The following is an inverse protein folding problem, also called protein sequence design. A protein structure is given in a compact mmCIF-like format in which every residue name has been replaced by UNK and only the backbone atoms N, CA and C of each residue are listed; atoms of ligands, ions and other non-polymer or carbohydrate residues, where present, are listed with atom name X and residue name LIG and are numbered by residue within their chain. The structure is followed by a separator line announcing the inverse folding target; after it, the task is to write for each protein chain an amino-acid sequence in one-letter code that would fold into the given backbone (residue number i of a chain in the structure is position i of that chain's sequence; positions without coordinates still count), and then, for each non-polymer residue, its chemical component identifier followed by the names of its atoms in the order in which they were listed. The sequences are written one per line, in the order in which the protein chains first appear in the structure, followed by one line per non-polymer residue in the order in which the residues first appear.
data_IF_573733512402
#
_entry.id   IF_573733512402
#
_cell.length_a   1.000
_cell.length_b   1.000
_cell.length_c   1.000
_cell.angle_alpha   90.00
_cell.angle_beta   90.00
_cell.angle_gamma   90.00
#
_symmetry.space_group_name_H-M   'P 1'
#
loop_
_entity.id
_entity.type
_entity.pdbx_description
1 polymer ?
#
# COMPACT_ATOMS: atom_id res chain seq x y z
N UNK A 1 -17.74 -7.38 6.06
CA UNK A 1 -16.53 -7.96 5.61
C UNK A 1 -16.38 -9.02 4.24
N UNK A 2 -15.71 -8.42 3.63
CA UNK A 2 -15.72 -9.36 2.35
C UNK A 2 -14.13 -9.87 1.96
N UNK A 3 -14.23 -11.17 1.64
CA UNK A 3 -12.96 -12.00 1.33
C UNK A 3 -12.46 -11.93 -0.07
N UNK A 4 -11.99 -11.03 -0.40
CA UNK A 4 -11.59 -11.21 -1.90
C UNK A 4 -10.36 -12.69 -2.39
N UNK A 5 -11.53 -13.73 -2.62
CA UNK A 5 -11.11 -14.64 -3.12
C UNK A 5 -10.33 -14.79 -5.00
N UNK A 6 -9.45 -15.21 -5.25
CA UNK A 6 -8.62 -16.38 -4.52
C UNK A 6 -7.71 -15.78 -3.55
N UNK A 7 -7.68 -14.77 -3.94
CA UNK A 7 -6.30 -14.06 -2.82
C UNK A 7 -6.46 -14.04 -1.52
N UNK A 8 -5.50 -13.86 -0.31
CA UNK A 8 -5.44 -13.52 0.81
C UNK A 8 -5.90 -12.37 1.64
N UNK A 9 -6.64 -11.90 0.84
CA UNK A 9 -7.19 -10.35 1.42
C UNK A 9 -8.51 -10.28 1.61
N UNK A 10 -8.26 -9.73 2.97
CA UNK A 10 -9.72 -9.48 3.43
C UNK A 10 -10.47 -8.02 3.56
N UNK A 11 -11.28 -7.23 3.35
CA UNK A 11 -11.73 -5.93 3.43
C UNK A 11 -12.62 -5.62 4.53
N UNK A 12 -12.24 -5.04 5.67
CA UNK A 12 -12.88 -5.36 6.93
C UNK A 12 -13.42 -3.78 7.24
N UNK A 13 -14.62 -3.72 7.15
CA UNK A 13 -14.96 -1.60 7.65
C UNK A 13 -15.35 -1.83 9.03
N UNK A 14 -14.75 -2.80 10.05
CA UNK A 14 -15.18 -2.98 11.30
C UNK A 14 -14.07 -1.74 12.23
N UNK A 15 -14.41 -0.95 12.38
CA UNK A 15 -14.03 0.03 13.65
C UNK A 15 -14.44 0.04 14.86
N UNK A 16 -14.89 -0.69 15.60
CA UNK A 16 -15.18 -1.15 16.87
C UNK A 16 -13.79 -0.93 17.64
N UNK A 17 -12.86 -1.32 17.24
CA UNK A 17 -11.79 -1.14 18.29
C UNK A 17 -11.57 0.52 18.11
N UNK A 18 -11.79 1.26 17.42
CA UNK A 18 -11.40 3.19 17.41
C UNK A 18 -12.98 3.64 18.17
N UNK A 19 -14.05 2.80 17.92
CA UNK A 19 -14.97 3.71 18.82
C UNK A 19 -14.86 3.21 20.52
N UNK A 20 -14.41 1.96 20.97
CA UNK A 20 -13.85 1.34 22.22
C UNK A 20 -12.81 2.65 22.76
N UNK A 21 -11.73 2.64 21.95
CA UNK A 21 -10.40 3.37 22.78
C UNK A 21 -10.94 4.79 22.71
N UNK A 22 -12.10 5.31 21.75
CA UNK A 22 -12.24 6.71 21.66
C UNK A 22 -13.46 6.80 23.03
N UNK A 23 -14.26 5.94 23.25
CA UNK A 23 -14.60 6.42 24.68
C UNK A 23 -13.96 6.04 25.96
N UNK A 24 -12.80 5.33 26.10
CA UNK A 24 -12.13 5.11 26.61
C UNK A 24 -11.24 6.15 27.43
N UNK A 25 -10.70 7.31 25.94
CA UNK A 25 -10.06 8.03 25.94
C UNK A 25 -11.18 9.45 26.49
N UNK A 26 -12.24 9.55 26.27
CA UNK A 26 -13.45 10.41 26.29
C UNK A 26 -13.61 10.32 28.23
N UNK A 27 -13.72 9.30 28.54
CA UNK A 27 -13.80 8.88 29.98
C UNK A 27 -12.91 9.06 30.91
N UNK A 28 -11.62 9.89 30.35
CA UNK A 28 -10.12 10.30 31.21
C UNK A 28 -9.33 8.83 31.42
N UNK A 29 -9.32 8.33 30.53
CA UNK A 29 -8.02 7.59 29.98
C UNK A 29 -7.53 6.33 31.30
N UNK A 30 -8.31 5.99 32.42
CA UNK A 30 -7.57 5.41 33.11
C UNK A 30 -7.19 3.98 32.33
N UNK A 31 -5.86 3.68 32.52
CA UNK A 31 -5.21 2.48 32.28
C UNK A 31 -5.81 1.13 32.89
N UNK A 32 -6.25 1.20 33.91
CA UNK A 32 -7.12 0.00 34.05
C UNK A 32 -8.25 -0.72 33.21
N UNK A 33 -8.56 0.27 32.65
CA UNK A 33 -9.93 0.14 31.93
C UNK A 33 -10.04 0.24 30.53
N UNK A 34 -8.26 0.49 30.05
CA UNK A 34 -8.13 0.63 28.35
C UNK A 34 -8.72 -0.98 28.04
N UNK A 35 -9.59 -0.69 26.95
CA UNK A 35 -9.60 -2.16 26.08
C UNK A 35 -8.75 -2.98 25.75
N UNK A 36 -8.93 -3.87 26.03
CA UNK A 36 -7.84 -4.89 25.72
C UNK A 36 -8.23 -6.07 24.24
N UNK A 37 -6.97 -6.23 23.54
CA UNK A 37 -7.23 -7.04 22.36
C UNK A 37 -8.15 -6.34 21.15
N UNK A 38 -8.07 -4.92 21.13
CA UNK A 38 -8.03 -4.33 20.11
C UNK A 38 -7.84 -4.60 18.85
N UNK A 39 -6.50 -5.00 18.77
CA UNK A 39 -6.23 -5.42 17.23
C UNK A 39 -6.81 -7.00 16.74
N UNK A 40 -7.38 -7.79 17.58
CA UNK A 40 -8.54 -8.41 17.43
C UNK A 40 -9.92 -8.69 16.87
N UNK A 41 -10.31 -7.39 17.39
CA UNK A 41 -11.48 -6.80 16.86
C UNK A 41 -11.72 -6.44 15.45
N UNK A 42 -10.76 -5.67 15.08
CA UNK A 42 -10.47 -5.43 14.05
C UNK A 42 -10.31 -6.36 12.55
N UNK A 43 -10.13 -7.68 13.06
CA UNK A 43 -10.22 -8.80 12.45
C UNK A 43 -11.76 -9.41 12.13
N UNK A 44 -12.40 -8.95 13.00
CA UNK A 44 -13.98 -9.80 13.14
C UNK A 44 -14.77 -8.78 12.71
N UNK A 45 -15.80 -9.42 11.47
CA UNK A 45 -16.89 -8.72 10.83
C UNK A 45 -17.40 -7.63 12.65
N UNK A 46 -17.86 -6.51 11.94
CA UNK A 46 -18.76 -6.09 13.02
C UNK A 46 -20.10 -6.59 13.21
N UNK A 47 -20.35 -6.99 14.52
CA UNK A 47 -21.85 -7.34 14.56
C UNK A 47 -23.24 -6.83 14.76
N UNK A 48 -22.72 -5.50 14.40
CA UNK A 48 -24.03 -4.84 14.37
C UNK A 48 -23.85 -4.16 12.31
N UNK A 49 -24.93 -4.08 11.72
CA UNK A 49 -24.82 -3.71 10.54
C UNK A 49 -24.52 -2.40 10.41
N UNK A 50 -23.59 -1.60 9.46
CA UNK A 50 -23.87 -0.10 9.32
C UNK A 50 -23.48 0.03 7.82
N UNK A 51 -24.48 0.79 7.26
CA UNK A 51 -24.58 1.92 5.79
C UNK A 51 -23.10 1.89 5.37
N UNK A 52 -22.61 3.08 6.20
CA UNK A 52 -21.42 3.51 6.43
C UNK A 52 -20.03 2.49 6.32
N UNK A 53 -20.51 1.20 6.77
CA UNK A 53 -19.12 -0.41 6.91
C UNK A 53 -19.15 -0.66 5.41
N UNK A 54 -20.58 -1.01 5.36
CA UNK A 54 -20.69 -2.13 3.60
C UNK A 54 -20.53 -0.69 2.62
N UNK A 55 -20.38 0.79 2.85
CA UNK A 55 -20.32 1.42 1.66
C UNK A 55 -18.51 1.11 1.67
N UNK A 56 -17.65 1.63 2.44
CA UNK A 56 -16.09 1.59 2.65
C UNK A 56 -15.62 0.13 1.88
N UNK A 57 -16.48 -1.20 2.64
CA UNK A 57 -15.99 -2.31 2.07
C UNK A 57 -16.41 -2.18 0.59
N UNK A 58 -17.62 -1.79 0.05
CA UNK A 58 -18.07 -2.21 -1.34
C UNK A 58 -17.01 -1.33 -2.48
N UNK A 59 -16.76 -0.11 -1.79
CA UNK A 59 -15.73 0.88 -2.26
C UNK A 59 -14.09 0.52 -2.23
N UNK A 60 -13.55 -0.18 -1.60
CA UNK A 60 -12.35 -0.89 -1.39
C UNK A 60 -11.96 -1.84 -2.43
N UNK A 61 -13.61 -2.93 -2.20
CA UNK A 61 -13.72 -4.04 -3.24
C UNK A 61 -13.63 -3.75 -4.64
N UNK A 62 -14.16 -2.11 -5.13
CA UNK A 62 -13.82 -1.83 -6.93
C UNK A 62 -12.71 -1.47 -6.85
N UNK A 63 -11.93 -0.74 -6.16
CA UNK A 63 -10.63 -0.65 -6.27
C UNK A 63 -9.58 -2.01 -6.36
N UNK A 64 -10.03 -3.11 -6.12
CA UNK A 64 -9.05 -4.24 -5.90
C UNK A 64 -9.69 -5.26 -7.36
N UNK A 65 -10.58 -4.61 -7.71
CA UNK A 65 -11.32 -5.39 -8.94
C UNK A 65 -10.69 -4.31 -9.98
N UNK A 66 -10.72 -3.56 -9.61
CA UNK A 66 -10.09 -2.53 -10.61
C UNK A 66 -8.42 -3.10 -11.07
N UNK A 67 -7.63 -3.16 -9.43
CA UNK A 67 -6.33 -3.70 -9.87
C UNK A 67 -6.04 -5.03 -10.42
N UNK A 68 -7.18 -5.86 -10.20
CA UNK A 68 -7.15 -7.25 -10.95
C UNK A 68 -7.45 -7.60 -12.06
N UNK A 69 -7.94 -6.14 -12.96
CA UNK A 69 -7.46 -6.31 -14.13
C UNK A 69 -6.31 -5.87 -15.40
N UNK A 70 -5.13 -5.70 -14.38
CA UNK A 70 -4.05 -5.54 -15.07
C UNK A 70 -2.65 -6.40 -14.48
N UNK A 71 -2.24 -6.82 -14.93
CA UNK A 71 -0.68 -8.39 -14.86
C UNK A 71 -0.19 -7.66 -13.56
N UNK A 72 0.44 -6.42 -13.43
CA UNK A 72 1.02 -5.77 -12.26
C UNK A 72 0.05 -5.96 -11.08
N UNK A 73 -1.23 -5.75 -11.31
CA UNK A 73 -1.96 -5.75 -10.44
C UNK A 73 -2.33 -7.23 -9.91
N UNK A 74 -2.89 -8.21 -10.48
CA UNK A 74 -2.48 -9.65 -10.60
C UNK A 74 -1.46 -10.04 -9.68
N UNK A 75 -0.47 -9.98 -10.13
CA UNK A 75 1.55 -10.19 -9.45
C UNK A 75 1.37 -9.63 -7.93
N UNK A 76 1.24 -8.28 -7.80
CA UNK A 76 0.91 -7.98 -6.81
C UNK A 76 -0.29 -8.31 -5.37
N UNK A 77 -1.52 -9.15 -6.13
CA UNK A 77 -2.61 -9.58 -5.52
C UNK A 77 -2.35 -11.24 -5.15
N UNK A 78 -1.76 -11.80 -5.90
CA UNK A 78 -0.69 -12.85 -5.91
C UNK A 78 0.04 -12.86 -5.03
N UNK A 79 0.97 -12.39 -4.67
CA UNK A 79 1.84 -12.43 -3.65
C UNK A 79 1.19 -12.60 -2.21
N UNK A 80 0.12 -12.19 -1.99
CA UNK A 80 -1.07 -12.31 -0.76
C UNK A 80 -0.82 -13.81 -0.45
N UNK A 81 -1.21 -14.73 -1.60
CA UNK A 81 -1.02 -16.20 -1.07
C UNK A 81 0.04 -16.90 -0.72
N UNK A 82 1.41 -16.12 -0.40
CA UNK A 82 2.42 -16.61 -0.06
C UNK A 82 2.38 -16.24 1.43
N UNK A 83 1.28 -14.98 2.19
CA UNK A 83 1.49 -14.75 3.45
C UNK A 83 0.59 -16.23 4.45
N UNK A 84 1.63 -16.06 5.09
CA UNK A 84 1.17 -16.94 6.37
C UNK A 84 -0.54 -16.60 7.31
N UNK A 85 -0.55 -15.58 7.11
CA UNK A 85 -2.39 -15.27 7.39
C UNK A 85 -2.94 -14.50 6.06
N UNK A 86 -4.02 -13.75 6.21
CA UNK A 86 -4.55 -13.09 5.83
C UNK A 86 -3.89 -11.81 6.10
N UNK A 87 -4.16 -10.99 4.56
CA UNK A 87 -3.68 -9.23 5.21
C UNK A 87 -4.87 -8.75 4.61
N UNK A 88 -5.09 -7.57 5.71
CA UNK A 88 -6.66 -7.05 6.00
C UNK A 88 -6.18 -5.93 5.68
N UNK A 89 -7.51 -4.94 4.71
CA UNK A 89 -7.84 -3.48 4.45
C UNK A 89 -8.76 -3.21 5.17
N UNK A 90 -8.26 -2.21 5.75
CA UNK A 90 -9.12 -1.58 6.84
C UNK A 90 -9.30 0.12 7.11
N UNK A 91 -10.09 0.65 7.58
CA UNK A 91 -10.45 2.20 7.60
C UNK A 91 -9.64 2.79 8.76
N UNK A 92 -9.12 3.85 8.26
CA UNK A 92 -8.50 4.35 8.89
C UNK A 92 -9.12 5.07 10.43
N UNK A 93 -8.83 4.48 11.53
CA UNK A 93 -8.89 4.78 12.85
C UNK A 93 -8.55 5.92 13.56
N UNK A 94 -9.06 6.08 14.45
CA UNK A 94 -8.63 7.27 15.61
C UNK A 94 -7.60 6.73 16.60
N UNK A 95 -7.41 5.72 16.80
CA UNK A 95 -6.73 4.41 17.26
C UNK A 95 -4.60 4.94 16.33
N UNK A 96 -5.29 4.82 15.06
CA UNK A 96 -3.90 5.01 13.90
C UNK A 96 -3.80 6.61 14.36
N UNK A 97 -4.21 7.64 14.44
CA UNK A 97 -4.40 9.16 14.45
C UNK A 97 -3.49 9.18 15.77
N UNK A 98 -3.93 8.68 16.89
CA UNK A 98 -3.37 8.76 18.03
C UNK A 98 -1.54 8.13 18.29
N UNK A 99 -1.80 6.79 17.34
CA UNK A 99 -0.29 6.13 17.62
C UNK A 99 0.74 7.26 16.48
N UNK A 100 0.06 7.79 15.33
CA UNK A 100 0.81 8.18 14.31
C UNK A 100 0.98 9.46 14.52
N UNK A 101 0.77 10.60 15.46
CA UNK A 101 0.95 12.02 15.79
C UNK A 101 1.38 12.29 17.22
N UNK A 102 1.77 12.93 17.51
CA UNK A 102 2.35 13.34 19.08
C UNK A 102 1.71 14.88 18.73
N UNK A 103 0.36 15.12 18.51
CA UNK A 103 -0.43 16.52 18.89
C UNK A 103 -1.24 16.61 19.59
N UNK A 104 -1.12 17.32 20.59
CA UNK A 104 -2.68 17.42 21.75
C UNK A 104 -3.94 18.02 20.81
N UNK A 105 -4.33 17.43 19.96
CA UNK A 105 -5.55 17.97 19.53
C UNK A 105 -6.38 17.27 18.43
N UNK A 106 -7.07 16.24 19.01
CA UNK A 106 -7.07 14.96 18.61
C UNK A 106 -8.82 15.75 18.38
N UNK A 107 -9.10 16.28 17.29
CA UNK A 107 -10.85 16.33 16.65
C UNK A 107 -11.63 14.50 16.50
N UNK A 108 -12.59 14.39 16.98
CA UNK A 108 -13.08 13.09 16.86
C UNK A 108 -14.32 13.29 15.97
N UNK A 109 -13.35 12.40 14.29
CA UNK A 109 -14.10 12.60 13.47
C UNK A 109 -14.27 10.93 12.88
N UNK A 110 -15.36 10.57 12.59
CA UNK A 110 -15.47 8.79 11.65
C UNK A 110 -14.25 8.95 10.79
N UNK A 111 -14.21 9.85 9.69
CA UNK A 111 -13.56 9.87 8.28
C UNK A 111 -11.99 10.52 8.82
N UNK A 112 -10.99 10.30 9.78
CA UNK A 112 -9.48 11.04 9.54
C UNK A 112 -9.09 10.60 8.17
N UNK A 113 -8.91 11.88 7.93
CA UNK A 113 -7.71 11.64 6.75
C UNK A 113 -6.64 11.27 7.00
N UNK A 114 -6.47 10.08 7.14
CA UNK A 114 -5.19 9.82 7.61
C UNK A 114 -4.59 9.19 6.12
N UNK A 115 -3.19 9.53 5.96
CA UNK A 115 -2.56 8.62 4.58
C UNK A 115 -2.29 7.39 5.00
N UNK A 116 -2.58 6.83 3.88
CA UNK A 116 -2.90 5.41 3.82
C UNK A 116 -1.00 4.62 4.12
N UNK A 117 -1.22 3.63 4.65
CA UNK A 117 -0.38 2.96 4.86
C UNK A 117 -0.45 1.55 5.45
N UNK A 118 1.08 1.09 5.03
CA UNK A 118 0.56 -0.47 5.56
C UNK A 118 1.49 -0.71 6.98
N UNK A 119 1.00 -1.84 7.65
CA UNK A 119 1.27 -2.69 8.93
C UNK A 119 1.64 -3.82 9.14
N UNK A 120 2.89 -4.34 8.05
CA UNK A 120 2.75 -5.63 7.48
C UNK A 120 2.97 -6.18 8.84
N UNK A 121 2.65 -7.94 8.63
CA UNK A 121 3.41 -8.47 9.81
C UNK A 121 4.53 -8.89 10.22
N UNK A 122 4.53 -9.25 11.58
CA UNK A 122 5.85 -9.20 12.64
C UNK A 122 5.66 -9.92 13.35
N UNK A 123 6.53 -10.25 14.44
CA UNK A 123 6.40 -11.16 15.53
C UNK A 123 5.63 -10.74 16.30
N UNK A 124 5.32 -9.65 16.72
CA UNK A 124 4.33 -9.06 17.29
C UNK A 124 2.44 -8.56 16.94
N UNK A 125 2.90 -9.04 15.74
CA UNK A 125 1.74 -8.70 15.00
C UNK A 125 1.67 -9.97 13.68
N UNK A 126 0.23 -10.49 13.99
CA UNK A 126 0.28 -11.86 13.62
C UNK A 126 0.11 -11.74 11.51
N UNK A 127 -0.55 -10.74 11.18
CA UNK A 127 -0.87 -10.11 10.15
C UNK A 127 -0.90 -9.21 9.50
N UNK A 128 -0.72 -8.90 8.10
CA UNK A 128 -0.68 -7.79 7.53
C UNK A 128 -1.84 -7.20 7.39
N UNK A 129 -1.93 -5.45 7.62
CA UNK A 129 -2.62 -4.18 7.76
C UNK A 129 -2.60 -3.70 6.48
N UNK A 130 -3.56 -3.12 5.56
CA UNK A 130 -3.27 -1.62 5.16
C UNK A 130 -4.55 -0.93 5.29
N UNK A 131 -4.44 0.18 6.04
CA UNK A 131 -4.87 0.83 6.68
C UNK A 131 -5.24 1.99 5.28
N UNK A 132 -6.40 2.20 4.73
CA UNK A 132 -6.73 2.65 3.70
C UNK A 132 -7.65 3.57 3.45
N UNK A 133 -8.14 4.64 3.32
CA UNK A 133 -9.38 5.82 2.70
C UNK A 133 -9.66 5.22 1.64
N UNK A 134 -10.79 5.11 0.97
CA UNK A 134 -11.27 5.32 -0.31
C UNK A 134 -11.89 6.67 -0.79
N UNK A 135 -11.36 7.49 0.59
CA UNK A 135 -12.27 8.93 -0.04
C UNK A 135 -11.29 9.66 0.60
N UNK A 136 -10.97 11.26 -0.33
CA UNK A 136 -10.18 11.99 0.01
C UNK A 136 -10.49 13.35 0.96
N UNK A 137 -11.38 13.21 1.20
CA UNK A 137 -11.59 14.25 2.55
C UNK A 137 -11.81 13.84 4.12
N UNK A 138 -11.76 15.02 4.89
CA UNK A 138 -12.00 14.85 6.03
C UNK A 138 -13.50 14.70 6.95
N UNK A 139 -14.45 14.34 5.41
CA UNK A 139 -15.78 13.93 5.89
C UNK A 139 -16.03 12.67 4.74
N UNK A 140 -17.51 11.92 5.14
CA UNK A 140 -17.26 11.10 4.21
C UNK A 140 -18.85 11.13 3.75
N UNK A 141 -18.76 12.24 2.85
CA UNK A 141 -19.42 12.55 1.45
C UNK A 141 -19.86 11.47 0.68
N UNK A 142 -20.79 11.24 -0.39
CA UNK A 142 -20.85 11.06 -1.72
C UNK A 142 -20.01 11.27 -2.60
N UNK A 143 -19.73 12.45 -2.33
CA UNK A 143 -19.13 13.82 -3.34
C UNK A 143 -17.83 13.56 -2.95
N UNK A 144 -17.03 13.13 -2.02
CA UNK A 144 -15.88 13.74 -1.89
C UNK A 144 -14.81 12.72 -3.28
N UNK A 145 -13.90 13.80 -3.64
CA UNK A 145 -13.03 12.74 -4.22
C UNK A 145 -12.14 11.52 -4.19
N UNK A 146 -12.09 10.63 -4.58
CA UNK A 146 -11.66 9.28 -4.25
C UNK A 146 -9.97 9.26 -4.22
N UNK A 147 -9.56 8.13 -3.59
CA UNK A 147 -8.53 7.62 -3.58
C UNK A 147 -8.40 6.68 -4.71
N UNK A 148 -6.95 7.50 -5.83
CA UNK A 148 -6.90 6.65 -6.56
C UNK A 148 -6.25 4.74 -6.22
N UNK A 149 -6.82 4.14 -7.28
CA UNK A 149 -6.14 3.07 -6.87
C UNK A 149 -4.87 2.78 -6.88
N UNK A 150 -3.94 3.53 -7.80
CA UNK A 150 -2.82 3.36 -7.30
C UNK A 150 -1.97 3.45 -5.60
N UNK A 151 -2.94 4.24 -5.17
CA UNK A 151 -2.46 4.09 -4.15
C UNK A 151 -2.89 3.09 -2.99
N UNK A 152 -4.04 2.15 -3.37
CA UNK A 152 -3.73 1.26 -2.50
C UNK A 152 -3.00 0.54 -3.21
N UNK A 153 -2.61 0.08 -4.38
CA UNK A 153 -1.67 -0.91 -4.81
C UNK A 153 -0.40 -0.96 -4.33
N UNK A 154 0.12 0.79 -3.85
CA UNK A 154 1.46 1.06 -3.31
C UNK A 154 1.15 0.70 -1.91
N UNK A 155 0.36 0.31 -0.90
CA UNK A 155 0.27 -0.01 0.28
C UNK A 155 0.07 -1.78 0.06
N UNK A 156 -0.37 -1.97 -0.64
CA UNK A 156 -0.48 -3.46 -0.78
C UNK A 156 0.62 -4.11 -1.47
N UNK A 157 1.98 -3.53 -1.74
CA UNK A 157 3.01 -3.81 -2.35
C UNK A 157 3.86 -4.35 -0.91
N UNK A 158 3.98 -3.19 0.16
CA UNK A 158 4.25 -3.09 1.36
C UNK A 158 3.75 -4.65 2.36
N UNK A 159 2.16 -4.60 2.04
CA UNK A 159 1.19 -5.46 3.35
C UNK A 159 1.67 -7.20 2.62
N UNK A 160 1.86 -7.21 1.24
CA UNK A 160 2.32 -8.61 0.81
C UNK A 160 3.71 -9.21 0.79
N UNK A 161 4.46 -8.19 1.60
CA UNK A 161 6.35 -8.66 1.66
C UNK A 161 6.74 -8.27 3.03
N UNK A 162 6.08 -8.59 3.86
CA UNK A 162 6.36 -8.38 5.63
C UNK A 162 8.53 -8.74 6.00
N UNK A 163 8.84 -9.69 5.59
CA UNK A 163 9.96 -9.79 5.72
C UNK A 163 10.81 -9.01 4.92
N UNK A 164 10.42 -8.26 3.85
CA UNK A 164 11.45 -7.18 2.78
C UNK A 164 10.94 -6.23 3.55
N UNK A 165 9.82 -6.15 3.71
CA UNK A 165 9.14 -4.57 4.63
C UNK A 165 10.38 -4.23 6.03
N UNK A 166 10.77 -5.33 6.46
CA UNK A 166 11.49 -4.87 8.05
C UNK A 166 12.86 -4.92 7.91
N UNK A 167 13.37 -5.06 6.41
CA UNK A 167 14.45 -5.68 6.05
C UNK A 167 15.07 -4.31 5.38
N UNK A 168 13.96 -3.68 4.50
CA UNK A 168 14.04 -2.36 3.77
C UNK A 168 13.74 -1.13 4.11
N UNK A 169 12.91 -1.31 4.92
CA UNK A 169 12.36 0.21 5.70
C UNK A 169 12.95 0.64 5.90
N UNK A 170 14.76 0.39 7.24
CA UNK A 170 15.66 0.61 7.69
C UNK A 170 16.52 1.47 6.17
N UNK A 171 16.76 0.97 5.65
CA UNK A 171 17.80 1.03 4.41
C UNK A 171 17.45 3.06 3.62
N UNK A 172 17.80 3.79 5.08
CA UNK A 172 17.61 4.85 4.00
C UNK A 172 18.17 5.12 2.83
N UNK A 173 17.58 5.66 1.51
CA UNK A 173 18.23 5.98 0.21
C UNK A 173 19.22 7.53 -0.03
N UNK A 174 18.66 8.48 1.44
CA UNK A 174 19.38 9.78 1.63
C UNK A 174 18.88 10.51 0.26
N UNK A 175 17.67 10.34 -0.60
CA UNK A 175 17.61 11.16 -1.86
C UNK A 175 15.72 11.00 -1.71
N UNK A 176 14.72 11.45 -2.84
CA UNK A 176 13.34 11.91 -3.11
C UNK A 176 12.59 10.36 -2.55
N UNK A 177 13.20 9.31 -3.03
CA UNK A 177 12.69 7.74 -2.19
C UNK A 177 12.51 7.27 -0.85
N UNK A 178 13.23 8.34 -0.15
CA UNK A 178 13.18 8.31 1.42
C UNK A 178 14.09 6.81 1.78
N UNK A 179 13.48 5.64 1.68
CA UNK A 179 14.14 4.14 1.72
C UNK A 179 13.86 3.49 0.50
N UNK A 180 15.21 1.94 0.61
CA UNK A 180 14.55 1.16 -0.33
C UNK A 180 13.06 0.27 -0.30
N UNK A 181 12.46 0.39 0.49
CA UNK A 181 10.91 0.15 0.65
C UNK A 181 10.15 0.68 -0.12
N UNK A 182 9.84 2.13 0.05
CA UNK A 182 9.48 3.13 -1.00
C UNK A 182 9.66 3.08 -1.95
N UNK A 183 11.48 3.05 -2.24
CA UNK A 183 11.49 3.40 -4.10
C UNK A 183 10.83 2.00 -4.54
N UNK A 184 11.01 0.59 -3.87
CA UNK A 184 10.51 -0.86 -4.43
C UNK A 184 8.80 -0.30 -4.80
N UNK A 185 8.22 -0.05 -3.96
CA UNK A 185 6.63 0.45 -3.70
C UNK A 185 6.51 1.34 -4.80
N UNK A 186 7.05 2.92 -4.80
CA UNK A 186 6.81 3.68 -6.34
C UNK A 186 7.32 3.14 -7.53
N UNK A 187 8.00 1.97 -7.83
CA UNK A 187 8.77 1.62 -8.93
C UNK A 187 7.47 0.37 -9.12
N UNK A 188 6.51 -0.25 -8.33
CA UNK A 188 5.34 -1.11 -9.09
C UNK A 188 4.44 -0.52 -8.81
N UNK A 189 4.17 0.84 -8.66
CA UNK A 189 2.99 1.43 -8.68
C UNK A 189 3.21 1.86 -10.05
N UNK A 190 4.46 2.44 -10.54
CA UNK A 190 4.68 3.16 -11.97
C UNK A 190 4.94 2.60 -12.75
N UNK A 191 5.09 1.16 -12.55
CA UNK A 191 4.41 -0.28 -13.67
C UNK A 191 3.23 -0.20 -13.69
N UNK A 192 2.18 -0.07 -12.54
CA UNK A 192 1.09 -0.38 -12.99
C UNK A 192 0.36 0.80 -13.44
N UNK A 193 0.09 2.47 -13.20
CA UNK A 193 0.12 3.09 -13.89
C UNK A 193 0.50 3.07 -15.33
N UNK A 194 1.83 2.97 -15.96
CA UNK A 194 2.09 2.90 -16.95
C UNK A 194 1.38 1.56 -18.13
N UNK A 195 0.76 0.39 -17.32
CA UNK A 195 -0.11 -0.58 -17.65
C UNK A 195 -1.26 -0.37 -18.00
N UNK A 196 -2.09 0.76 -17.15
CA UNK A 196 -3.16 1.49 -16.90
C UNK A 196 -3.45 2.39 -18.05
N UNK A 197 -2.21 3.27 -18.49
CA UNK A 197 -2.31 3.84 -20.16
C UNK A 197 -2.13 5.08 -19.34
N UNK A 198 -1.57 5.35 -18.09
CA UNK A 198 -1.02 7.30 -17.44
C UNK A 198 -0.30 7.54 -18.17
N UNK A 199 -0.08 9.00 -18.45
CA UNK A 199 1.05 9.12 -19.24
C UNK A 199 1.83 9.67 -18.25
N UNK A 200 2.03 9.66 -16.72
CA UNK A 200 2.68 10.01 -15.96
C UNK A 200 2.98 9.58 -15.11
N UNK A 201 4.37 8.61 -14.64
CA UNK A 201 4.30 8.57 -13.40
C UNK A 201 5.31 9.12 -12.44
N UNK A 202 5.17 8.41 -11.05
CA UNK A 202 6.14 9.30 -10.13
C UNK A 202 7.47 9.13 -10.42
N UNK A 203 8.19 10.49 -9.93
CA UNK A 203 9.63 10.38 -10.06
C UNK A 203 10.37 10.21 -8.33
N UNK A 204 9.74 9.88 -7.72
CA UNK A 204 9.69 9.73 -6.19
C UNK A 204 9.00 9.33 -5.26
N UNK A 205 9.25 9.22 -4.35
CA UNK A 205 7.89 8.95 -2.75
C UNK A 205 7.75 10.49 -2.49
N UNK A 206 8.19 11.05 -2.59
CA UNK A 206 8.14 12.71 -2.08
C UNK A 206 6.91 13.35 -2.61
N UNK A 207 6.16 13.69 -2.24
CA UNK A 207 5.06 14.65 -2.64
C UNK A 207 5.33 15.74 -3.56
N UNK A 208 6.58 16.07 -3.52
CA UNK A 208 6.92 16.90 -4.76
C UNK A 208 8.09 16.82 -5.53
N UNK A 209 8.15 15.38 -5.78
CA UNK A 209 9.21 14.74 -6.56
C UNK A 209 8.52 14.68 -7.81
N UNK A 210 9.40 15.22 -8.96
CA UNK A 210 8.87 15.45 -10.31
C UNK A 210 8.37 14.33 -11.37
N UNK A 211 7.30 14.35 -11.89
CA UNK A 211 6.62 13.26 -12.50
C UNK A 211 7.71 12.93 -13.85
N UNK A 212 7.76 11.58 -13.90
CA UNK A 212 8.08 10.84 -15.22
C UNK A 212 7.19 10.49 -15.99
N UNK A 213 7.90 10.41 -17.21
CA UNK A 213 6.86 10.28 -18.91
C UNK A 213 6.63 8.69 -18.75
N UNK A 214 5.21 8.10 -18.77
CA UNK A 214 5.05 6.83 -18.56
C UNK A 214 5.81 5.83 -19.63
N UNK A 215 7.00 6.12 -20.03
CA UNK A 215 7.01 5.69 -21.59
C UNK A 215 8.37 4.87 -21.21
N UNK A 216 8.88 3.89 -22.44
CA UNK A 216 9.85 3.33 -22.71
C UNK A 216 11.21 3.80 -22.50
N UNK A 217 11.39 5.19 -22.97
CA UNK A 217 12.82 5.68 -22.99
C UNK A 217 12.90 6.51 -21.90
N UNK A 218 11.60 6.56 -21.21
CA UNK A 218 12.16 7.10 -19.78
C UNK A 218 12.24 5.61 -18.78
N UNK A 219 11.88 4.80 -18.78
CA UNK A 219 12.71 3.28 -18.15
C UNK A 219 14.29 3.42 -18.38
N UNK A 220 14.84 3.31 -19.93
CA UNK A 220 15.73 3.27 -20.21
C UNK A 220 16.21 4.89 -19.39
N UNK A 221 15.95 6.23 -19.39
CA UNK A 221 16.37 7.08 -19.13
C UNK A 221 17.09 6.75 -17.73
N UNK A 222 15.48 6.73 -16.95
CA UNK A 222 15.71 6.07 -15.41
C UNK A 222 16.63 4.67 -14.70
N UNK A 223 17.60 4.31 -15.92
CA UNK A 223 18.52 3.43 -15.35
C UNK A 223 19.47 3.79 -16.16
N UNK A 224 19.80 5.29 -16.94
CA UNK A 224 21.08 5.43 -16.56
C UNK A 224 21.61 6.16 -15.65
N UNK A 225 20.67 6.51 -14.31
CA UNK A 225 21.20 7.01 -13.30
C UNK A 225 21.92 5.50 -12.84
N UNK A 226 22.99 5.68 -11.79
CA UNK A 226 24.02 4.46 -11.47
C UNK A 226 22.99 3.97 -10.47
N UNK A 227 22.32 5.08 -9.59
CA UNK A 227 22.22 4.68 -8.13
C UNK A 227 20.63 3.79 -8.47
N UNK A 228 20.02 4.29 -9.54
CA UNK A 228 18.64 3.53 -9.72
C UNK A 228 18.96 1.96 -9.84
N UNK A 229 19.73 2.49 -10.91
CA UNK A 229 20.77 1.33 -11.83
C UNK A 229 20.69 -0.02 -10.95
N UNK A 230 21.51 -0.02 -9.44
CA UNK A 230 21.90 -0.46 -9.16
C UNK A 230 21.10 -0.95 -7.83
N UNK A 231 19.83 -0.08 -7.54
CA UNK A 231 18.56 -0.42 -6.88
C UNK A 231 17.21 -1.72 -7.45
N UNK A 232 17.31 -0.89 -8.65
CA UNK A 232 16.79 -2.00 -9.94
C UNK A 232 17.47 -3.42 -9.95
N UNK A 233 19.01 -3.91 -10.02
CA UNK A 233 19.94 -5.15 -9.95
C UNK A 233 19.78 -5.68 -8.56
N UNK A 234 19.66 -5.03 -7.54
CA UNK A 234 19.47 -5.46 -6.40
C UNK A 234 17.96 -6.04 -6.21
N UNK A 235 16.73 -5.27 -6.13
CA UNK A 235 15.60 -5.58 -6.46
C UNK A 235 15.43 -7.25 -6.65
N UNK A 236 15.57 -7.50 -8.06
CA UNK A 236 15.73 -8.89 -8.85
C UNK A 236 16.60 -9.70 -8.86
N UNK A 237 17.85 -9.29 -7.70
CA UNK A 237 18.38 -10.51 -6.94
C UNK A 237 18.00 -10.73 -5.98
N UNK A 238 16.99 -9.70 -5.60
CA UNK A 238 16.66 -10.26 -4.04
C UNK A 238 15.02 -10.58 -4.21
N UNK A 239 14.10 -9.94 -5.07
CA UNK A 239 12.45 -9.82 -4.51
C UNK A 239 11.36 -10.84 -6.10
N UNK A 240 10.93 -11.71 -5.46
CA UNK A 240 10.35 -12.95 -6.53
C UNK A 240 9.23 -11.59 -6.95
N UNK A 241 8.81 -10.96 -6.57
CA UNK A 241 8.00 -9.85 -7.15
C UNK A 241 8.47 -8.91 -8.24
N UNK A 242 9.86 -8.89 -8.30
CA UNK A 242 10.53 -7.48 -9.44
C UNK A 242 10.66 -8.64 -10.21
N UNK A 243 11.40 -9.84 -9.84
CA UNK A 243 11.59 -11.06 -11.32
C UNK A 243 10.41 -11.53 -12.18
N UNK A 244 9.05 -11.52 -11.40
CA UNK A 244 7.93 -11.56 -12.46
C UNK A 244 7.36 -10.54 -12.99
N UNK A 245 7.80 -9.33 -12.42
CA UNK A 245 7.17 -7.95 -12.90
C UNK A 245 8.34 -7.73 -14.12
N UNK A 246 9.52 -8.03 -14.36
CA UNK A 246 10.19 -8.17 -15.44
C UNK A 246 10.01 -8.50 -16.53
N UNK A 247 9.08 -9.51 -16.66
CA UNK A 247 8.93 -10.70 -17.71
C UNK A 247 7.74 -9.67 -18.15
N UNK A 248 6.87 -8.72 -17.67
CA UNK A 248 5.96 -7.95 -18.11
C UNK A 248 6.56 -6.88 -19.14
N UNK A 249 7.38 -7.38 -20.26
CA UNK A 249 8.14 -6.38 -21.17
C UNK A 249 7.05 -5.45 -21.57
N UNK A 250 6.05 -5.68 -22.65
CA UNK A 250 5.05 -4.87 -23.10
C UNK A 250 4.51 -3.41 -22.59
N UNK A 251 5.16 -3.48 -20.86
CA UNK A 251 4.93 -2.43 -20.06
C UNK A 251 5.52 -1.11 -20.60
N UNK A 252 5.22 0.07 -21.01
CA UNK A 252 5.76 1.35 -21.62
C UNK A 252 7.07 1.11 -20.45
N UNK A 253 6.70 1.47 -18.89
CA UNK A 253 7.41 1.88 -17.91
C UNK A 253 7.91 0.84 -17.42
N UNK A 254 8.69 0.41 -17.27
CA UNK A 254 9.06 -1.14 -16.83
C UNK A 254 10.54 -1.24 -16.12
N UNK A 255 11.28 -0.73 -15.59
CA UNK A 255 12.77 -0.84 -15.55
C UNK A 255 13.20 -1.81 -14.97
N UNK A 256 12.28 -2.79 -14.35
CA UNK A 256 12.59 -4.03 -14.56
C UNK A 256 12.87 -4.79 -15.81
N UNK A 257 11.97 -4.83 -16.41
CA UNK A 257 12.23 -5.53 -17.83
C UNK A 257 13.59 -4.70 -18.32
N UNK A 258 13.48 -3.78 -18.40
CA UNK A 258 14.39 -2.73 -19.25
C UNK A 258 15.83 -3.33 -18.49
N UNK A 259 16.25 -3.53 -17.45
CA UNK A 259 17.57 -4.24 -16.97
C UNK A 259 17.64 -5.88 -17.33
N UNK A 260 16.35 -6.17 -17.63
CA UNK A 260 16.67 -8.19 -18.42
C UNK A 260 16.38 -7.53 -20.01
N UNK A 261 16.37 -6.29 -20.52
CA UNK A 261 16.78 -6.40 -21.97
C UNK A 261 18.04 -5.71 -21.83
N UNK A 262 18.41 -4.73 -21.49
CA UNK A 262 20.12 -4.32 -21.55
C UNK A 262 21.23 -5.64 -21.20
N UNK A 263 20.62 -6.48 -20.29
CA UNK A 263 21.81 -7.68 -20.18
C UNK A 263 21.79 -8.62 -21.70
N UNK A 264 21.19 -8.11 -22.33
CA UNK A 264 21.22 -9.16 -24.01
C UNK A 264 21.95 -8.18 -24.59
N UNK A 265 21.84 -6.95 -24.78
CA UNK A 265 22.27 -5.53 -25.20
C UNK A 265 23.62 -5.91 -24.86
N UNK A 266 23.88 -5.79 -23.66
CA UNK A 266 25.68 -5.48 -23.89
C UNK A 266 26.60 -6.86 -23.76
N UNK A 267 26.10 -7.88 -24.23
CA UNK A 267 26.97 -8.89 -25.03
C UNK A 267 27.64 -8.19 -26.29
N UNK A 268 27.27 -7.08 -26.99
CA UNK A 268 27.72 -6.37 -27.78
C UNK A 268 28.78 -5.26 -27.54
N UNK A 269 28.94 -5.33 -25.99
CA UNK A 269 30.29 -4.24 -25.93
C UNK A 269 31.03 -5.32 -24.68
#
# INVERSE_FOLDING_TARGET
MIKFKPYRIVVNGNDQDDVEYGRWKATGADPAKKPQNLDDKELKPNPFFSEQHALYETEVLRRLLKISKLRTGQLVLAASRQLASDLYIIPPGIRDTVISIESDSIRFQICPASTAHARPANPYLKNSRVVFSPFLTGSCPKDAPYADDSTLLHELVHGVRPSQFEKLKPESTNDQWTDLEEFFAVIVQDIYLSERGDKEVRGGHDAGASSLPATRVASYEFMENKTNYARVKAALKREKLAQQLALLEDIPFNPFAEFERAKHDLRSI
#
